data_IF_563959302181
#
_entry.id   IF_563959302181
#
_cell.length_a   1.000
_cell.length_b   1.000
_cell.length_c   1.000
_cell.angle_alpha   90.00
_cell.angle_beta   90.00
_cell.angle_gamma   90.00
#
_symmetry.space_group_name_H-M   'P 1'
#
loop_
_entity.id
_entity.type
_entity.pdbx_description
1 polymer ?
#
# COMPACT_ATOMS: atom_id res chain seq x y z
N UNK A 1 13.05 -1.21 -31.63
CA UNK A 1 11.84 -0.45 -31.63
C UNK A 1 10.69 -0.94 -30.44
N UNK A 2 10.43 -1.96 -29.72
CA UNK A 2 9.57 -1.99 -28.58
C UNK A 2 10.31 -1.51 -27.14
N UNK A 3 11.91 -0.73 -27.31
CA UNK A 3 12.22 -0.44 -25.85
C UNK A 3 12.02 0.97 -26.14
N UNK A 4 12.13 2.01 -27.08
CA UNK A 4 11.82 3.29 -27.03
C UNK A 4 10.00 3.91 -26.75
N UNK A 5 9.09 2.79 -27.33
CA UNK A 5 7.75 3.00 -26.82
C UNK A 5 7.64 3.39 -25.75
N UNK A 6 8.21 2.65 -24.50
CA UNK A 6 8.06 2.68 -23.50
C UNK A 6 8.76 3.70 -22.75
N UNK A 7 9.79 3.86 -23.53
CA UNK A 7 10.54 5.10 -22.76
C UNK A 7 9.43 6.81 -23.19
N UNK A 8 8.91 6.11 -24.07
CA UNK A 8 8.13 7.51 -24.96
C UNK A 8 6.69 7.38 -24.01
N UNK A 9 5.46 6.53 -23.47
CA UNK A 9 4.69 6.55 -22.60
C UNK A 9 5.41 7.26 -21.34
N UNK A 10 6.38 6.90 -20.54
CA UNK A 10 6.92 6.89 -19.41
C UNK A 10 6.99 9.03 -19.43
N UNK A 11 7.72 9.12 -21.02
CA UNK A 11 7.79 10.46 -20.98
C UNK A 11 6.23 11.51 -21.19
N UNK A 12 5.26 10.48 -21.63
CA UNK A 12 4.06 11.52 -22.17
C UNK A 12 3.08 11.43 -20.88
N UNK A 13 3.67 10.52 -20.29
CA UNK A 13 2.89 10.61 -18.26
C UNK A 13 3.18 11.43 -17.87
N UNK A 14 5.09 12.34 -18.30
CA UNK A 14 5.36 13.39 -17.35
C UNK A 14 4.67 14.34 -17.86
N UNK A 15 4.54 14.99 -18.99
CA UNK A 15 4.17 15.65 -19.48
C UNK A 15 2.98 16.42 -19.76
N UNK A 16 2.01 15.83 -18.79
CA UNK A 16 0.53 16.21 -18.98
C UNK A 16 0.49 17.01 -17.55
N UNK A 17 0.96 17.22 -16.25
CA UNK A 17 1.09 17.65 -15.36
C UNK A 17 1.46 19.23 -15.11
N UNK A 18 0.35 20.01 -15.42
CA UNK A 18 0.87 21.54 -14.95
C UNK A 18 -0.88 22.12 -14.72
N UNK A 19 -0.81 22.17 -13.30
CA UNK A 19 -2.00 22.46 -12.76
C UNK A 19 -2.03 23.55 -12.10
N UNK A 20 -3.09 23.85 -11.57
CA UNK A 20 -3.12 24.95 -10.41
C UNK A 20 -3.02 24.87 -9.29
N UNK A 21 -2.59 25.49 -7.98
CA UNK A 21 -2.48 25.05 -6.65
C UNK A 21 -4.21 25.19 -6.06
N UNK A 22 -4.66 23.95 -6.30
CA UNK A 22 -5.90 23.99 -5.16
C UNK A 22 -5.34 23.25 -4.10
N UNK A 23 -5.96 23.82 -3.06
CA UNK A 23 -5.16 23.14 -1.99
C UNK A 23 -6.39 22.05 -1.55
N UNK A 24 -5.58 20.68 -2.23
CA UNK A 24 -6.56 19.09 -1.79
C UNK A 24 -5.39 18.72 -1.12
N UNK A 25 -6.35 17.75 -0.42
CA UNK A 25 -5.80 16.68 0.46
C UNK A 25 -4.33 16.05 -0.35
N UNK A 26 -3.75 15.20 0.57
CA UNK A 26 -2.57 14.48 -0.30
C UNK A 26 -2.95 13.11 0.04
N UNK A 27 -3.93 12.28 -0.42
CA UNK A 27 -4.18 11.13 0.12
C UNK A 27 -2.78 10.08 0.00
N UNK A 28 -2.09 9.38 0.74
CA UNK A 28 -1.18 8.78 0.45
C UNK A 28 -1.79 7.29 1.41
N UNK A 29 -1.29 6.20 0.70
CA UNK A 29 -1.34 4.94 1.29
C UNK A 29 -0.51 4.10 1.96
N UNK A 30 0.81 4.98 1.86
CA UNK A 30 2.02 5.10 3.26
C UNK A 30 1.71 5.72 4.41
N UNK A 31 2.11 5.44 5.41
CA UNK A 31 2.72 4.34 5.72
C UNK A 31 1.50 2.96 5.85
N UNK A 32 1.43 2.04 6.56
CA UNK A 32 0.62 1.07 7.26
C UNK A 32 0.17 0.19 5.99
N UNK A 33 -0.81 -1.11 6.19
CA UNK A 33 -1.55 -1.37 5.60
C UNK A 33 -3.31 -1.92 5.23
N UNK A 34 -3.83 -0.95 6.42
CA UNK A 34 -5.39 -0.44 6.27
C UNK A 34 -5.48 0.95 5.34
N UNK A 35 -5.99 0.86 4.33
CA UNK A 35 -5.98 2.54 3.39
C UNK A 35 -7.26 3.03 3.97
N UNK A 36 -6.53 4.38 3.52
CA UNK A 36 -8.03 5.07 3.79
C UNK A 36 -9.37 5.25 2.35
N UNK A 37 -10.29 5.73 2.84
CA UNK A 37 -10.71 5.53 1.41
C UNK A 37 -10.55 6.78 0.01
N UNK A 38 -10.02 7.72 0.47
CA UNK A 38 -9.97 8.86 -0.52
C UNK A 38 -8.78 8.23 -1.39
N UNK A 39 -9.00 8.99 -2.92
CA UNK A 39 -8.48 8.70 -4.00
C UNK A 39 -7.51 9.97 -4.40
N UNK A 40 -6.74 9.40 -5.23
CA UNK A 40 -5.62 10.86 -6.64
C UNK A 40 -7.15 11.25 -6.84
N UNK A 41 -6.99 12.75 -6.56
CA UNK A 41 -7.24 13.74 -7.08
C UNK A 41 -7.80 13.71 -8.93
N UNK A 42 -8.39 13.88 -9.85
CA UNK A 42 -8.16 13.90 -11.45
C UNK A 42 -7.21 14.62 -11.83
N UNK A 43 -6.56 14.13 -12.92
CA UNK A 43 -5.24 14.15 -13.72
C UNK A 43 -3.81 14.49 -12.57
N UNK A 44 -3.82 13.99 -11.15
CA UNK A 44 -3.05 13.93 -10.70
C UNK A 44 -2.29 12.96 -10.37
N UNK A 45 -0.66 12.82 -9.53
CA UNK A 45 -0.70 11.32 -9.41
C UNK A 45 0.86 11.92 -8.12
N UNK A 46 0.80 10.46 -7.43
CA UNK A 46 2.03 10.62 -6.70
C UNK A 46 2.45 9.28 -7.03
N UNK A 47 3.96 9.50 -6.56
CA UNK A 47 4.77 8.09 -6.33
C UNK A 47 5.42 7.99 -4.89
N UNK A 48 4.84 6.45 -4.29
CA UNK A 48 5.53 6.54 -3.11
C UNK A 48 6.08 5.49 -3.19
N UNK A 49 7.39 5.28 -2.64
CA UNK A 49 8.21 4.72 -2.08
C UNK A 49 9.18 4.09 -0.92
N UNK A 50 9.16 2.79 -0.55
CA UNK A 50 9.40 2.64 0.70
C UNK A 50 10.66 1.40 0.47
N UNK A 51 11.36 1.45 1.79
CA UNK A 51 12.11 0.42 2.69
C UNK A 51 11.29 -0.51 3.26
N UNK A 52 11.67 -1.52 3.30
CA UNK A 52 11.29 -2.49 4.85
C UNK A 52 12.38 -3.83 5.00
N UNK A 53 12.61 -3.66 6.22
CA UNK A 53 13.46 -5.07 6.43
C UNK A 53 12.61 -5.38 7.62
N UNK A 54 11.77 -7.09 7.18
CA UNK A 54 10.93 -8.15 7.77
C UNK A 54 11.72 -9.23 8.19
N UNK A 55 11.85 -9.58 9.54
CA UNK A 55 11.84 -11.01 10.22
C UNK A 55 10.46 -11.84 9.96
N UNK A 56 10.78 -13.50 9.97
CA UNK A 56 9.59 -14.46 9.95
C UNK A 56 10.36 -15.14 9.98
N UNK A 57 9.42 -15.96 11.45
CA UNK A 57 10.66 -17.43 11.68
C UNK A 57 12.01 -17.56 11.58
N UNK A 58 12.43 -16.40 11.20
CA UNK A 58 13.87 -16.88 11.51
C UNK A 58 14.26 -16.47 9.73
N UNK A 59 13.62 -16.07 8.86
CA UNK A 59 13.75 -15.75 7.40
C UNK A 59 13.74 -14.17 7.67
N UNK A 60 14.64 -13.69 6.60
CA UNK A 60 14.93 -12.37 6.93
C UNK A 60 14.42 -11.53 4.96
N UNK A 61 14.02 -10.80 5.33
CA UNK A 61 13.50 -10.10 4.03
C UNK A 61 13.72 -8.53 3.82
N UNK A 62 14.27 -7.86 2.83
CA UNK A 62 14.21 -6.35 2.50
C UNK A 62 13.56 -6.03 1.81
N UNK A 63 12.48 -5.31 1.22
CA UNK A 63 12.48 -4.80 0.22
C UNK A 63 12.71 -2.85 0.49
N UNK A 64 13.33 -2.99 -1.24
CA UNK A 64 14.06 -1.80 -1.37
C UNK A 64 14.40 -2.26 -3.07
N UNK A 65 13.80 -0.72 -3.78
CA UNK A 65 12.56 0.24 -3.18
C UNK A 65 11.36 -0.82 -3.31
N UNK A 66 10.01 -0.69 -2.78
CA UNK A 66 8.83 -0.94 -2.18
C UNK A 66 8.26 0.13 -3.48
N UNK A 67 7.76 0.33 -3.96
CA UNK A 67 7.35 0.84 -5.09
C UNK A 67 5.43 1.15 -5.42
N UNK A 68 4.63 2.05 -5.43
CA UNK A 68 3.75 2.18 -6.13
C UNK A 68 3.02 3.93 -6.52
N UNK A 69 2.79 3.44 -8.13
CA UNK A 69 2.34 4.95 -8.87
C UNK A 69 0.95 4.65 -8.77
N UNK A 70 0.30 6.24 -8.09
CA UNK A 70 -1.36 6.16 -8.10
C UNK A 70 -1.36 7.09 -9.22
N UNK A 71 -2.78 7.43 -9.95
CA UNK A 71 -2.84 8.30 -10.72
C UNK A 71 -4.30 8.39 -10.86
N UNK A 72 -4.94 9.62 -10.77
CA UNK A 72 -6.59 9.89 -10.30
C UNK A 72 -6.89 10.21 -11.84
N UNK A 73 -7.68 8.92 -12.53
CA UNK A 73 -8.51 8.83 -14.07
C UNK A 73 -9.66 9.49 -14.18
N UNK A 74 -10.05 9.47 -13.14
CA UNK A 74 -11.91 10.40 -12.89
C UNK A 74 -11.27 10.92 -11.30
N UNK A 75 -12.93 11.74 -11.21
CA UNK A 75 -12.93 12.27 -9.98
C UNK A 75 -13.36 11.61 -8.30
N UNK A 76 -13.19 10.04 -9.24
CA UNK A 76 -13.60 9.24 -8.05
C UNK A 76 -12.95 7.70 -8.21
N UNK A 77 -11.98 8.01 -8.86
CA UNK A 77 -11.31 6.50 -9.72
C UNK A 77 -9.79 6.56 -10.27
N UNK A 78 -9.12 6.34 -8.83
CA UNK A 78 -7.18 6.10 -9.00
C UNK A 78 -7.31 4.65 -10.15
N UNK A 79 -5.70 4.77 -10.63
CA UNK A 79 -5.36 3.79 -11.43
C UNK A 79 -4.04 3.69 -10.22
N UNK A 80 -3.77 2.30 -10.22
CA UNK A 80 -2.45 1.97 -9.12
C UNK A 80 -1.48 1.04 -9.74
N UNK A 81 -0.07 1.19 -9.81
CA UNK A 81 0.69 0.24 -10.49
C UNK A 81 1.65 -0.13 -9.38
N UNK A 82 2.10 -1.17 -9.04
CA UNK A 82 3.19 -1.35 -8.22
C UNK A 82 4.17 -2.76 -8.42
N UNK A 83 5.31 -2.60 -8.01
CA UNK A 83 6.10 -3.42 -7.92
C UNK A 83 7.43 -3.45 -6.80
N UNK A 84 8.02 -4.47 -6.23
CA UNK A 84 9.21 -4.02 -5.34
C UNK A 84 10.23 -4.91 -5.76
N UNK A 85 11.29 -4.69 -5.42
CA UNK A 85 12.58 -5.19 -5.31
C UNK A 85 13.15 -5.78 -4.24
N UNK A 86 13.08 -7.16 -4.08
CA UNK A 86 12.75 -8.13 -2.80
C UNK A 86 14.09 -9.00 -2.89
N UNK A 87 14.66 -8.92 -1.35
CA UNK A 87 15.75 -9.99 -0.97
C UNK A 87 15.33 -10.69 -0.10
N UNK A 88 15.61 -11.83 -0.30
CA UNK A 88 15.21 -13.31 0.86
C UNK A 88 16.03 -13.49 1.29
N UNK A 89 16.35 -14.20 2.60
CA UNK A 89 17.94 -14.83 3.12
C UNK A 89 16.83 -15.90 3.67
N UNK A 90 16.76 -17.24 3.33
CA UNK A 90 15.58 -18.68 4.40
C UNK A 90 17.34 -19.29 5.40
N UNK A 91 17.30 -18.65 6.92
CA UNK A 91 18.50 -20.05 7.44
C UNK A 91 17.20 -21.15 7.86
N UNK A 92 18.42 -21.91 7.94
CA UNK A 92 20.06 -22.25 7.79
C UNK A 92 20.48 -22.76 6.62
N UNK A 93 19.69 -23.00 5.19
CA UNK A 93 20.46 -23.09 4.18
C UNK A 93 20.86 -22.22 2.77
N UNK A 94 20.65 -20.46 3.61
CA UNK A 94 21.15 -19.33 2.81
C UNK A 94 21.04 -19.49 1.48
N UNK A 95 19.39 -19.79 1.34
CA UNK A 95 18.52 -19.58 0.23
C UNK A 95 18.81 -18.07 -0.21
N UNK A 96 19.66 -17.42 -1.34
CA UNK A 96 19.22 -15.98 -1.33
C UNK A 96 18.55 -16.06 -2.77
N UNK A 97 17.26 -15.05 -2.65
CA UNK A 97 16.25 -14.84 -3.88
C UNK A 97 16.24 -13.49 -3.32
N UNK A 98 16.55 -12.78 -4.66
CA UNK A 98 16.49 -11.28 -5.16
C UNK A 98 15.75 -11.54 -6.55
N UNK A 99 14.64 -10.30 -6.60
CA UNK A 99 14.04 -10.20 -8.05
C UNK A 99 13.26 -9.05 -7.86
N UNK A 100 12.79 -8.49 -8.88
CA UNK A 100 11.56 -7.92 -8.75
C UNK A 100 9.90 -8.70 -8.44
N UNK A 101 9.50 -8.35 -7.62
CA UNK A 101 8.15 -8.57 -7.05
C UNK A 101 7.27 -8.62 -8.42
N UNK A 102 5.65 -9.46 -8.20
CA UNK A 102 5.08 -9.83 -9.44
C UNK A 102 4.36 -8.33 -9.59
N UNK A 103 4.74 -7.63 -10.92
CA UNK A 103 3.39 -6.44 -10.91
C UNK A 103 2.42 -6.16 -10.61
N UNK A 104 1.65 -5.59 -9.84
CA UNK A 104 0.53 -5.06 -9.27
C UNK A 104 -0.31 -4.63 -9.96
N UNK A 105 -1.18 -4.86 -10.45
CA UNK A 105 -2.38 -3.17 -11.30
C UNK A 105 -3.69 -3.35 -10.33
N UNK A 106 -4.04 -2.29 -10.17
CA UNK A 106 -5.28 -1.98 -9.67
C UNK A 106 -5.84 -0.98 -9.65
N UNK A 107 -7.09 -0.84 -9.21
CA UNK A 107 -8.09 0.31 -9.32
C UNK A 107 -8.58 0.57 -7.65
N UNK A 108 -8.37 1.83 -7.34
CA UNK A 108 -9.46 2.53 -5.95
C UNK A 108 -10.59 2.97 -6.35
N UNK A 109 -11.71 2.80 -6.06
CA UNK A 109 -12.89 3.87 -6.86
C UNK A 109 -13.50 4.28 -4.90
N UNK A 110 -13.61 5.45 -4.85
CA UNK A 110 -14.27 5.95 -4.00
C UNK A 110 -15.71 6.15 -4.93
N UNK A 111 -16.66 5.17 -3.59
CA UNK A 111 -17.96 4.80 -3.63
C UNK A 111 -18.88 6.34 -3.30
N UNK A 112 -18.78 6.66 -2.24
CA UNK A 112 -19.82 7.38 -1.41
C UNK A 112 -18.58 8.22 -0.14
N UNK A 113 -18.90 9.74 -0.02
CA UNK A 113 -18.59 10.53 0.83
C UNK A 113 -19.17 10.68 2.04
N UNK A 114 -18.46 10.02 2.86
CA UNK A 114 -19.09 9.86 4.52
C UNK A 114 -20.45 11.07 4.92
N UNK A 115 -21.06 11.23 5.99
CA UNK A 115 -22.18 11.77 6.62
C UNK A 115 -22.33 12.16 7.63
N UNK A 116 -21.52 12.90 8.91
CA UNK A 116 -22.17 12.53 9.92
C UNK A 116 -21.60 11.16 10.74
N UNK A 117 -22.44 10.12 11.20
CA UNK A 117 -21.79 8.58 11.76
C UNK A 117 -21.69 7.48 10.59
N UNK A 118 -22.19 8.33 9.22
CA UNK A 118 -21.70 7.51 8.39
C UNK A 118 -20.43 7.15 7.65
N UNK A 119 -19.63 6.37 7.17
CA UNK A 119 -18.38 6.34 7.08
C UNK A 119 -18.67 6.82 5.29
N UNK A 120 -17.61 6.74 5.08
CA UNK A 120 -16.99 7.43 3.66
C UNK A 120 -16.27 5.96 3.04
N UNK A 121 -16.95 5.40 1.93
CA UNK A 121 -16.36 3.89 1.46
C UNK A 121 -15.79 3.99 -0.01
N UNK A 122 -14.69 3.08 0.17
CA UNK A 122 -13.98 2.88 -1.20
C UNK A 122 -14.28 1.82 -1.80
N UNK A 123 -14.00 1.00 -2.42
CA UNK A 123 -13.65 -0.22 -3.13
C UNK A 123 -12.26 -0.17 -4.18
N UNK A 124 -11.54 -1.39 -3.72
CA UNK A 124 -9.93 -1.39 -4.10
C UNK A 124 -10.25 -2.83 -4.99
N UNK A 125 -9.55 -3.13 -5.73
CA UNK A 125 -9.34 -4.05 -6.76
C UNK A 125 -8.25 -4.48 -7.30
N UNK A 126 -7.40 -5.23 -7.06
CA UNK A 126 -5.62 -4.69 -7.76
C UNK A 126 -5.26 -6.28 -7.86
N UNK A 127 -4.50 -7.09 -8.54
CA UNK A 127 -3.99 -8.40 -9.06
C UNK A 127 -2.44 -8.18 -9.40
N UNK A 128 -1.54 -9.45 -9.03
CA UNK A 128 -0.49 -9.79 -9.36
C UNK A 128 -0.65 -10.54 -10.92
N UNK A 129 0.76 -10.10 -11.47
CA UNK A 129 0.56 -10.63 -12.80
C UNK A 129 1.62 -11.87 -12.70
N UNK A 130 0.91 -12.50 -13.34
CA UNK A 130 1.96 -14.25 -13.21
C UNK A 130 2.69 -13.78 -14.37
N UNK A 131 3.17 -12.80 -15.60
CA UNK A 131 4.16 -12.76 -16.33
C UNK A 131 5.08 -11.59 -16.42
N UNK A 132 4.59 -10.84 -15.93
CA UNK A 132 5.46 -9.52 -15.10
C UNK A 132 6.52 -9.82 -13.79
N UNK A 133 7.74 -9.37 -13.44
CA UNK A 133 8.41 -9.97 -12.15
C UNK A 133 9.64 -10.61 -12.51
N UNK A 134 10.32 -10.63 -11.75
CA UNK A 134 11.40 -12.41 -11.58
C UNK A 134 10.66 -13.79 -11.65
N UNK A 135 11.22 -14.51 -12.07
CA UNK A 135 10.50 -15.53 -12.26
C UNK A 135 10.31 -16.89 -11.35
N UNK A 136 11.32 -16.73 -10.43
CA UNK A 136 11.30 -17.37 -9.20
C UNK A 136 10.70 -16.86 -8.06
N UNK A 137 9.50 -15.39 -8.39
CA UNK A 137 8.98 -14.48 -7.47
C UNK A 137 7.38 -14.40 -7.70
N UNK A 138 7.30 -15.02 -9.12
CA UNK A 138 5.80 -15.17 -10.24
C UNK A 138 4.81 -16.59 -9.73
N UNK A 139 3.50 -15.32 -9.05
CA UNK A 139 2.59 -16.82 -9.03
C UNK A 139 2.58 -17.47 -10.23
N UNK A 140 1.99 -18.70 -9.71
CA UNK A 140 1.24 -19.84 -11.37
C UNK A 140 0.36 -18.96 -12.14
N UNK A 141 -0.82 -18.27 -11.40
CA UNK A 141 -2.14 -17.43 -12.13
C UNK A 141 -1.52 -16.29 -11.77
N UNK A 142 -2.89 -15.60 -12.56
CA UNK A 142 -3.24 -14.18 -11.75
C UNK A 142 -3.72 -14.13 -10.40
N UNK A 143 -3.15 -13.54 -9.50
CA UNK A 143 -2.93 -13.46 -8.06
C UNK A 143 -4.39 -11.92 -7.67
N UNK A 144 -5.71 -12.07 -7.62
CA UNK A 144 -6.47 -11.22 -7.56
C UNK A 144 -6.69 -10.65 -6.02
N UNK A 145 -6.94 -9.51 -5.58
CA UNK A 145 -7.10 -8.85 -4.23
C UNK A 145 -8.29 -7.64 -4.29
N UNK A 146 -9.31 -7.83 -3.63
CA UNK A 146 -10.15 -6.64 -3.44
C UNK A 146 -10.45 -6.66 -2.16
N UNK A 147 -11.22 -5.14 -1.93
CA UNK A 147 -11.13 -4.90 -0.02
C UNK A 147 -12.00 -3.54 -0.34
N UNK A 148 -13.05 -3.64 1.06
CA UNK A 148 -14.12 -2.59 1.04
C UNK A 148 -13.22 -1.55 2.17
N UNK A 149 -13.41 -0.55 1.84
CA UNK A 149 -12.16 0.49 2.58
C UNK A 149 -13.85 1.22 2.98
N UNK A 150 -13.74 1.50 4.52
CA UNK A 150 -14.58 2.65 5.09
C UNK A 150 -13.56 3.37 5.87
N UNK A 151 -14.03 4.79 6.03
CA UNK A 151 -13.45 5.68 7.00
C UNK A 151 -14.17 6.41 7.49
N UNK A 152 -13.73 7.10 9.04
CA UNK A 152 -14.74 8.07 9.52
C UNK A 152 -13.62 8.95 10.51
N UNK A 153 -14.00 10.04 9.59
CA UNK A 153 -13.69 11.27 10.13
C UNK A 153 -14.23 11.81 11.57
N UNK A 154 -13.83 11.55 12.51
CA UNK A 154 -14.17 11.15 14.17
C UNK A 154 -14.17 12.68 14.32
N UNK A 155 -13.29 13.74 14.56
CA UNK A 155 -12.89 14.89 14.51
C UNK A 155 -11.53 15.30 13.84
N UNK A 156 -11.50 16.40 13.59
CA UNK A 156 -10.02 17.55 12.91
C UNK A 156 -8.57 16.55 13.18
N UNK A 157 -8.93 15.79 14.51
CA UNK A 157 -7.37 15.19 15.24
C UNK A 157 -7.42 13.59 15.32
N UNK A 158 -8.76 13.01 14.44
CA UNK A 158 -9.14 11.68 14.88
C UNK A 158 -9.94 11.05 13.71
N UNK A 159 -9.39 10.42 13.69
CA UNK A 159 -10.07 9.30 12.49
C UNK A 159 -9.50 7.63 12.31
N UNK A 160 -10.78 6.91 12.18
CA UNK A 160 -10.91 5.67 11.85
C UNK A 160 -11.13 4.84 10.69
N UNK A 161 -10.35 4.08 10.03
CA UNK A 161 -10.40 3.51 9.12
C UNK A 161 -10.39 1.80 9.27
N UNK A 162 -11.62 0.96 8.18
CA UNK A 162 -11.39 -0.13 8.58
C UNK A 162 -11.22 -0.76 7.23
N UNK A 163 -10.76 -1.97 7.00
CA UNK A 163 -10.66 -2.86 5.70
C UNK A 163 -11.41 -4.25 5.97
N UNK A 164 -12.35 -4.70 4.68
CA UNK A 164 -12.59 -6.31 4.96
C UNK A 164 -11.69 -6.60 3.58
N UNK A 165 -11.18 -7.46 3.29
CA UNK A 165 -11.05 -7.82 1.68
C UNK A 165 -10.84 -9.30 1.49
N UNK A 166 -10.26 -9.65 0.69
CA UNK A 166 -10.47 -11.37 0.23
C UNK A 166 -8.73 -11.19 -0.97
N UNK A 167 -7.92 -11.87 -0.63
CA UNK A 167 -6.94 -12.30 -1.24
C UNK A 167 -5.95 -13.14 -1.72
N UNK A 168 -6.07 -13.39 -3.11
CA UNK A 168 -5.38 -14.67 -4.00
C UNK A 168 -4.29 -14.57 -3.55
N UNK A 169 -2.99 -16.25 -3.63
CA UNK A 169 -1.63 -16.18 -4.18
C UNK A 169 -1.51 -16.19 -5.26
N UNK A 170 -2.53 -16.68 -6.15
CA UNK A 170 -2.40 -17.21 -7.39
C UNK A 170 -1.85 -18.31 -7.72
N UNK A 171 -1.61 -19.43 -6.83
CA UNK A 171 -0.97 -21.00 -6.48
C UNK A 171 -2.21 -21.50 -6.18
N UNK A 172 -3.35 -21.10 -5.12
CA UNK A 172 -4.39 -21.94 -4.50
C UNK A 172 -5.82 -21.13 -4.91
N UNK A 173 -7.00 -21.89 -4.84
CA UNK A 173 -7.99 -21.31 -4.89
C UNK A 173 -8.50 -20.44 -3.88
N UNK A 174 -7.92 -21.14 -2.68
CA UNK A 174 -8.62 -20.27 -1.32
C UNK A 174 -8.25 -19.18 -0.78
N UNK A 175 -8.74 -18.53 -0.83
CA UNK A 175 -8.48 -17.07 -0.31
C UNK A 175 -7.94 -16.68 0.79
N UNK A 176 -7.48 -15.91 1.45
CA UNK A 176 -6.87 -15.39 2.64
C UNK A 176 -7.79 -14.06 2.27
N UNK A 177 -8.83 -14.13 4.28
CA UNK A 177 -9.32 -13.18 4.41
C UNK A 177 -8.70 -11.70 5.32
N UNK A 178 -8.66 -10.88 4.35
CA UNK A 178 -8.20 -9.53 5.24
C UNK A 178 -8.60 -8.86 6.13
N UNK A 179 -8.46 -8.27 7.27
CA UNK A 179 -9.41 -7.79 8.09
C UNK A 179 -8.45 -6.65 8.91
N UNK A 180 -8.73 -5.45 8.55
CA UNK A 180 -7.71 -4.02 9.29
C UNK A 180 -8.94 -3.17 9.92
N UNK A 181 -8.03 -2.65 10.89
CA UNK A 181 -8.32 -1.01 12.03
C UNK A 181 -7.63 -0.38 12.29
N UNK A 182 -7.03 1.06 11.57
CA UNK A 182 -6.42 1.99 12.03
C UNK A 182 -7.07 2.71 12.74
N UNK A 183 -6.59 3.09 13.78
CA UNK A 183 -6.73 4.48 14.35
C UNK A 183 -5.66 5.69 14.00
N UNK A 184 -6.07 6.91 13.33
CA UNK A 184 -5.22 7.70 12.90
C UNK A 184 -5.07 8.88 14.14
N UNK A 185 -3.76 9.76 14.25
CA UNK A 185 -4.39 10.92 15.18
C UNK A 185 -3.48 11.99 13.96
N UNK A 186 -3.53 13.40 14.04
CA UNK A 186 -2.87 14.33 13.52
C UNK A 186 -2.15 14.96 15.34
N UNK A 187 -1.00 14.67 15.22
CA UNK A 187 -0.60 15.54 16.03
C UNK A 187 -0.39 17.10 15.83
N UNK A 188 0.03 17.32 14.94
CA UNK A 188 0.64 18.88 14.52
C UNK A 188 0.25 18.71 12.85
N UNK A 189 -0.47 19.65 12.20
CA UNK A 189 -0.65 19.98 10.92
C UNK A 189 0.01 19.34 9.88
N UNK A 190 2.00 19.00 10.47
CA UNK A 190 3.07 18.68 9.56
C UNK A 190 3.23 16.86 10.22
N UNK A 191 3.11 16.28 11.60
CA UNK A 191 2.95 15.13 11.93
C UNK A 191 1.57 14.55 12.10
N UNK A 192 1.60 13.01 11.81
CA UNK A 192 0.80 12.14 12.47
C UNK A 192 1.39 10.91 13.14
N UNK A 193 0.48 10.39 13.48
CA UNK A 193 0.70 9.02 14.08
C UNK A 193 -0.49 7.97 14.13
N UNK A 194 -0.24 6.74 13.87
CA UNK A 194 -1.64 5.88 13.99
C UNK A 194 -0.84 4.73 14.52
N UNK A 195 -1.97 3.77 15.10
CA UNK A 195 -1.54 2.18 15.33
C UNK A 195 -2.88 1.14 14.59
N UNK A 196 -2.19 0.73 13.83
CA UNK A 196 -3.40 -0.53 13.03
C UNK A 196 -3.28 -1.71 14.35
N UNK A 197 -4.16 -2.60 13.43
CA UNK A 197 -3.90 -4.15 13.40
C UNK A 197 -4.59 -4.68 12.27
N UNK A 198 -3.69 -6.04 11.69
CA UNK A 198 -4.32 -6.50 10.52
C UNK A 198 -4.03 -8.08 10.82
N UNK A 199 -4.76 -8.47 10.00
CA UNK A 199 -5.14 -9.85 10.06
C UNK A 199 -5.33 -10.41 8.89
N UNK A 200 -4.79 -11.46 8.45
CA UNK A 200 -4.80 -12.75 7.74
C UNK A 200 -5.64 -13.82 8.15
N UNK A 201 -6.79 -14.40 7.56
CA UNK A 201 -7.15 -15.53 8.20
C UNK A 201 -7.20 -16.53 7.18
N UNK A 202 -6.56 -17.34 6.51
CA UNK A 202 -6.45 -18.43 6.17
C UNK A 202 -6.55 -19.84 6.81
N UNK A 203 -7.48 -21.07 6.22
CA UNK A 203 -7.26 -22.67 6.46
C UNK A 203 -6.05 -22.89 7.49
N UNK A 204 -5.36 -22.78 6.78
CA UNK A 204 -3.78 -22.79 6.72
C UNK A 204 -3.02 -22.64 8.04
N UNK A 205 -3.36 -21.07 8.79
CA UNK A 205 -2.78 -20.23 9.68
C UNK A 205 -3.31 -19.07 9.43
N UNK A 206 -3.48 -18.76 10.50
CA UNK A 206 -3.53 -17.12 11.16
C UNK A 206 -2.65 -16.50 11.38
N UNK A 207 -2.35 -14.93 11.00
CA UNK A 207 -1.54 -14.17 11.54
C UNK A 207 -2.70 -12.45 11.55
N UNK A 208 -1.89 -12.16 13.25
CA UNK A 208 -2.30 -11.17 13.83
C UNK A 208 -1.23 -9.78 14.14
N UNK A 209 -1.41 -8.86 13.30
CA UNK A 209 -0.46 -8.10 13.20
C UNK A 209 -0.73 -6.91 13.77
N UNK A 210 -0.03 -6.25 14.62
CA UNK A 210 -0.03 -4.67 14.91
C UNK A 210 0.98 -4.18 14.74
N UNK A 211 1.07 -2.74 14.03
CA UNK A 211 1.55 -2.05 13.46
C UNK A 211 1.26 -0.51 14.18
N UNK A 212 2.95 0.63 14.44
CA UNK A 212 2.44 1.48 14.69
C UNK A 212 3.65 2.60 13.78
N UNK A 213 3.37 3.60 13.59
CA UNK A 213 3.67 4.53 12.39
C UNK A 213 4.09 5.91 13.16
N UNK A 214 4.58 6.36 12.43
CA UNK A 214 5.26 8.29 12.61
C UNK A 214 4.74 8.77 11.04
N UNK A 215 4.03 10.12 10.75
CA UNK A 215 3.91 10.24 9.50
C UNK A 215 4.07 11.60 9.53
N UNK A 216 5.29 12.44 8.91
CA UNK A 216 5.80 14.03 8.28
C UNK A 216 5.65 14.40 7.30
N UNK A 217 5.22 15.50 6.90
CA UNK A 217 4.42 16.25 5.85
C UNK A 217 5.18 17.22 5.95
N UNK A 218 6.52 18.03 5.47
CA UNK A 218 7.12 19.16 5.25
C UNK A 218 6.81 20.18 4.52
N UNK A 219 6.20 19.77 3.65
CA UNK A 219 5.31 20.55 2.49
C UNK A 219 4.14 19.62 2.21
N UNK A 220 3.21 20.65 1.57
CA UNK A 220 2.44 19.90 1.21
C UNK A 220 2.20 18.83 0.09
N UNK A 221 3.13 18.34 -0.70
CA UNK A 221 3.36 17.79 -2.04
C UNK A 221 4.45 16.22 -1.31
N UNK A 222 5.26 16.31 -0.12
CA UNK A 222 6.17 15.61 0.28
C UNK A 222 5.33 14.75 1.85
N UNK A 223 5.44 13.75 1.70
CA UNK A 223 5.30 12.93 3.22
C UNK A 223 6.41 11.87 3.49
N UNK A 224 6.95 12.04 4.53
CA UNK A 224 8.28 11.14 5.35
C UNK A 224 7.61 10.51 6.10
N UNK A 225 7.81 9.22 6.22
CA UNK A 225 7.25 8.25 7.12
C UNK A 225 8.10 6.83 7.84
N UNK A 226 8.05 6.41 8.76
CA UNK A 226 8.30 5.09 9.77
C UNK A 226 7.31 4.22 9.94
N UNK A 227 7.61 3.26 10.27
CA UNK A 227 6.51 2.20 10.48
C UNK A 227 7.30 0.85 11.32
N UNK A 228 6.75 0.15 12.31
CA UNK A 228 7.07 -0.27 12.72
C UNK A 228 5.52 -2.31 13.22
N UNK A 229 5.87 -3.11 12.97
CA UNK A 229 4.74 -4.03 13.01
C UNK A 229 5.63 -5.08 13.78
N UNK A 230 4.09 -5.99 14.09
CA UNK A 230 4.62 -6.98 15.21
C UNK A 230 3.71 -7.66 15.18
N UNK A 231 3.40 -9.41 15.21
CA UNK A 231 2.84 -10.65 15.58
C UNK A 231 2.45 -10.19 16.66
N UNK A 232 1.15 -10.48 17.44
CA UNK A 232 0.90 -10.11 18.64
C UNK A 232 0.69 -11.56 19.00
N UNK A 233 0.80 -12.50 18.52
CA UNK A 233 0.75 -14.16 19.04
C UNK A 233 2.45 -14.28 19.66
N UNK A 234 3.19 -14.04 18.37
CA UNK A 234 4.63 -14.14 18.69
C UNK A 234 5.59 -13.47 18.37
N UNK A 235 5.44 -12.35 18.92
CA UNK A 235 6.45 -11.07 19.19
C UNK A 235 7.99 -11.59 19.10
N UNK A 236 8.70 -12.72 19.26
CA UNK A 236 10.08 -12.98 19.20
C UNK A 236 10.04 -13.87 17.72
N UNK A 237 9.11 -13.96 16.87
CA UNK A 237 9.16 -14.84 15.76
C UNK A 237 9.15 -13.88 14.22
N UNK A 238 7.95 -12.79 14.62
CA UNK A 238 7.91 -11.78 13.55
C UNK A 238 7.85 -10.34 14.31
N UNK A 239 8.49 -9.63 13.63
CA UNK A 239 8.61 -8.56 13.15
C UNK A 239 9.16 -7.44 11.88
N UNK A 240 8.14 -6.52 11.31
CA UNK A 240 9.04 -5.46 10.46
C UNK A 240 9.20 -4.14 10.96
N UNK A 241 9.85 -3.57 10.05
CA UNK A 241 10.33 -2.03 10.06
C UNK A 241 10.28 -1.49 8.86
N UNK A 242 10.31 -0.22 8.34
CA UNK A 242 10.23 0.51 7.19
C UNK A 242 10.29 1.43 8.08
N UNK A 243 10.46 2.51 6.59
CA UNK A 243 10.40 4.03 6.37
C UNK A 243 10.11 4.12 4.49
N UNK A 244 9.50 5.32 4.79
CA UNK A 244 8.92 5.47 3.11
C UNK A 244 9.41 7.52 2.87
N UNK A 245 8.86 7.06 1.82
CA UNK A 245 8.56 8.57 1.27
C UNK A 245 7.26 8.53 0.10
N UNK A 246 6.09 9.34 0.36
CA UNK A 246 5.07 9.40 -0.79
C UNK A 246 5.23 11.38 -1.11
N UNK A 247 5.41 11.59 -2.55
CA UNK A 247 5.84 12.64 -3.20
C UNK A 247 4.41 12.56 -4.22
N UNK A 248 3.47 13.93 -4.30
CA UNK A 248 2.75 14.31 -5.18
C UNK A 248 3.53 14.62 -6.14
N UNK A 249 3.31 14.09 -7.36
CA UNK A 249 4.32 15.18 -8.73
C UNK A 249 3.45 16.34 -8.94
N UNK A 250 1.94 16.37 -9.13
CA UNK A 250 1.19 17.70 -9.46
C UNK A 250 0.00 17.65 -8.90
#
# INVERSE_FOLDING_TARGET
MKKSILLFVVFLLVGFCQAQEEDFSFPTDRPGNVWGSEVMPFNRCSWENGFSYERDHGDRTIALPSTIYRLGIFHNVELRIGTDFLMSEEPPYVTKQYGITPLTIGTKIHCWDGRETMPSIAFLAQFQSPHVGSADLLPDHLAPAMYLIFENDICDWFAICYNVGAEWDGVTATPTTFLGLNLSFCLTDDIGTYVETFNYLHPDGNQYLTEFGLTFTPMPRLQLDIEADFDVQNLKDYFRVGCGIAWRIN
#
